data_IF_286379393313
#
_entry.id   IF_286379393313
#
_cell.length_a   1.000
_cell.length_b   1.000
_cell.length_c   1.000
_cell.angle_alpha   90.00
_cell.angle_beta   90.00
_cell.angle_gamma   90.00
#
_symmetry.space_group_name_H-M   'P 1'
#
loop_
_entity.id
_entity.type
_entity.pdbx_description
1 polymer ?
2 non-polymer ?
3 non-polymer ?
4 non-polymer ?
5 non-polymer ?
6 water ?
#
# COMPACT_ATOMS: atom_id res chain seq x y z
N UNK A 23 -1.96 -18.28 19.65
CA UNK A 23 -1.30 -18.63 18.35
C UNK A 23 -1.00 -17.39 17.49
N UNK A 24 0.28 -17.13 17.28
CA UNK A 24 0.72 -15.97 16.53
C UNK A 24 -0.07 -15.76 15.24
N UNK A 25 -0.24 -16.79 14.44
CA UNK A 25 -0.90 -16.67 13.13
C UNK A 25 -2.36 -16.22 13.20
N UNK A 26 -3.10 -16.75 14.15
CA UNK A 26 -4.51 -16.43 14.29
C UNK A 26 -4.69 -15.18 15.11
N UNK A 27 -3.83 -14.99 16.09
CA UNK A 27 -4.03 -13.91 17.03
C UNK A 27 -3.38 -12.60 16.65
N UNK A 28 -2.28 -12.68 15.92
CA UNK A 28 -1.52 -11.49 15.50
C UNK A 28 -1.63 -11.33 14.00
N UNK A 30 -3.64 -12.64 11.49
CA UNK A 30 -4.95 -12.45 10.89
C UNK A 30 -5.47 -11.02 11.05
N UNK A 31 -5.48 -10.48 12.29
CA UNK A 31 -5.93 -9.12 12.33
C UNK A 31 -5.09 -8.11 11.54
N UNK A 32 -3.77 -8.32 11.42
CA UNK A 32 -2.93 -7.37 10.65
C UNK A 32 -3.14 -7.57 9.17
N UNK A 34 -6.08 -8.21 7.84
CA UNK A 34 -7.29 -7.42 7.58
C UNK A 34 -7.02 -5.93 7.55
N UNK A 35 -6.19 -5.46 8.47
CA UNK A 35 -5.76 -4.05 8.52
C UNK A 35 -5.08 -3.68 7.21
N UNK A 36 -4.20 -4.54 6.75
CA UNK A 36 -3.48 -4.29 5.49
C UNK A 36 -4.38 -4.26 4.28
N UNK A 37 -5.46 -5.04 4.29
CA UNK A 37 -6.34 -5.13 3.13
C UNK A 37 -7.31 -3.98 3.11
N UNK A 38 -7.65 -3.45 4.29
CA UNK A 38 -8.79 -2.58 4.40
C UNK A 38 -8.78 -1.41 3.43
N UNK A 39 -7.66 -0.68 3.33
CA UNK A 39 -7.68 0.45 2.38
C UNK A 39 -7.79 0.09 0.90
N UNK A 40 -7.63 -1.18 0.58
CA UNK A 40 -7.72 -1.63 -0.81
C UNK A 40 -9.08 -2.27 -1.16
N UNK A 41 -9.88 -2.65 -0.14
CA UNK A 41 -11.15 -3.34 -0.39
C UNK A 41 -12.01 -2.54 -1.37
N UNK A 42 -12.60 -3.24 -2.32
CA UNK A 42 -13.61 -2.67 -3.22
C UNK A 42 -15.00 -2.89 -2.62
N UNK A 43 -15.93 -1.98 -2.93
CA UNK A 43 -17.34 -2.24 -2.61
C UNK A 43 -17.82 -3.46 -3.39
N UNK A 44 -18.70 -4.25 -2.80
CA UNK A 44 -19.29 -5.35 -3.52
C UNK A 44 -19.14 -6.62 -2.71
N UNK A 45 -18.80 -7.71 -3.38
CA UNK A 45 -18.79 -9.00 -2.74
C UNK A 45 -17.34 -9.46 -2.51
N UNK A 46 -17.19 -10.62 -1.87
CA UNK A 46 -15.87 -11.16 -1.59
C UNK A 46 -15.88 -12.67 -1.65
N UNK A 47 -14.80 -13.22 -2.22
CA UNK A 47 -14.55 -14.64 -2.33
C UNK A 47 -13.32 -14.94 -1.50
N UNK A 48 -13.44 -15.89 -0.58
CA UNK A 48 -12.32 -16.39 0.22
C UNK A 48 -11.96 -17.78 -0.27
N UNK A 49 -10.77 -17.93 -0.86
CA UNK A 49 -10.31 -19.22 -1.34
C UNK A 49 -9.49 -19.92 -0.27
N UNK A 50 -9.89 -21.12 0.14
CA UNK A 50 -9.18 -21.85 1.16
C UNK A 50 -9.59 -21.33 2.53
N UNK A 51 -10.90 -21.29 2.80
CA UNK A 51 -11.41 -20.67 4.02
C UNK A 51 -11.32 -21.55 5.26
N UNK A 52 -11.00 -22.81 5.04
CA UNK A 52 -10.78 -23.75 6.11
C UNK A 52 -11.88 -23.75 7.19
N UNK A 53 -11.55 -23.49 8.45
CA UNK A 53 -12.56 -23.54 9.53
C UNK A 53 -13.18 -22.20 9.80
N UNK A 54 -12.93 -21.21 8.96
CA UNK A 54 -13.62 -19.93 9.11
C UNK A 54 -12.97 -18.94 10.06
N UNK A 55 -11.78 -19.25 10.53
CA UNK A 55 -11.05 -18.33 11.43
C UNK A 55 -10.82 -16.96 10.78
N UNK A 56 -10.39 -16.94 9.52
CA UNK A 56 -10.22 -15.64 8.86
C UNK A 56 -11.55 -15.06 8.40
N UNK A 57 -12.47 -15.91 7.95
CA UNK A 57 -13.78 -15.47 7.48
C UNK A 57 -14.49 -14.61 8.52
N UNK A 58 -14.36 -14.98 9.78
CA UNK A 58 -15.06 -14.24 10.86
C UNK A 58 -14.65 -12.76 10.91
N UNK A 59 -13.37 -12.53 10.63
CA UNK A 59 -12.84 -11.19 10.59
C UNK A 59 -13.33 -10.43 9.38
N UNK A 60 -13.40 -11.13 8.25
CA UNK A 60 -13.85 -10.51 7.01
C UNK A 60 -15.31 -10.14 7.11
N UNK A 61 -16.06 -10.90 7.89
CA UNK A 61 -17.49 -10.63 8.05
C UNK A 61 -17.75 -9.26 8.62
N UNK A 62 -16.76 -8.67 9.29
CA UNK A 62 -16.93 -7.31 9.78
C UNK A 62 -16.91 -6.30 8.66
N UNK A 63 -16.45 -6.70 7.48
CA UNK A 63 -16.36 -5.79 6.35
C UNK A 63 -17.32 -6.11 5.22
N UNK A 64 -17.79 -7.35 5.14
CA UNK A 64 -18.62 -7.79 4.03
C UNK A 64 -19.80 -8.63 4.50
N UNK A 65 -20.99 -8.32 3.99
CA UNK A 65 -22.18 -9.15 4.21
C UNK A 65 -22.33 -10.24 3.13
N UNK A 66 -21.65 -10.07 2.01
CA UNK A 66 -21.72 -11.06 0.93
C UNK A 66 -20.38 -11.74 0.67
N UNK A 67 -20.16 -12.85 1.37
CA UNK A 67 -18.89 -13.58 1.30
C UNK A 67 -19.18 -14.96 0.79
N UNK A 68 -18.34 -15.44 -0.14
CA UNK A 68 -18.41 -16.78 -0.66
C UNK A 68 -17.10 -17.45 -0.26
N UNK A 69 -17.18 -18.66 0.30
CA UNK A 69 -16.04 -19.39 0.82
C UNK A 69 -15.84 -20.69 0.09
N UNK A 70 -14.65 -20.92 -0.39
CA UNK A 70 -14.34 -22.17 -1.06
C UNK A 70 -13.37 -22.98 -0.20
N UNK A 71 -13.75 -24.20 0.14
CA UNK A 71 -12.91 -25.02 0.98
C UNK A 71 -13.11 -26.49 0.64
N UNK A 72 -12.01 -27.22 0.51
CA UNK A 72 -12.02 -28.64 0.12
C UNK A 72 -12.33 -29.58 1.28
N UNK A 73 -11.98 -29.24 2.51
CA UNK A 73 -12.27 -30.14 3.63
C UNK A 73 -13.69 -30.01 4.13
N UNK A 74 -14.44 -31.10 4.09
CA UNK A 74 -15.82 -31.09 4.54
C UNK A 74 -15.92 -30.81 6.04
N UNK A 75 -15.00 -31.42 6.77
CA UNK A 75 -14.93 -31.24 8.21
C UNK A 75 -14.73 -29.76 8.53
N UNK A 76 -13.75 -29.13 7.89
CA UNK A 76 -13.44 -27.72 8.13
C UNK A 76 -14.62 -26.82 7.80
N UNK A 77 -15.20 -27.04 6.62
CA UNK A 77 -16.26 -26.17 6.11
C UNK A 77 -17.50 -26.32 6.99
N UNK A 78 -17.71 -27.53 7.51
CA UNK A 78 -18.81 -27.80 8.43
C UNK A 78 -18.63 -27.02 9.73
N UNK A 79 -17.40 -27.03 10.23
CA UNK A 79 -17.05 -26.30 11.42
C UNK A 79 -17.33 -24.80 11.26
N UNK A 80 -16.92 -24.21 10.13
CA UNK A 80 -17.14 -22.78 9.88
C UNK A 80 -18.62 -22.44 9.89
N UNK A 81 -19.37 -23.22 9.14
CA UNK A 81 -20.81 -23.07 9.03
C UNK A 81 -21.46 -23.01 10.41
N UNK A 82 -20.96 -23.85 11.31
CA UNK A 82 -21.36 -23.83 12.70
C UNK A 82 -21.05 -22.56 13.45
N UNK A 83 -19.91 -21.93 13.21
CA UNK A 83 -19.54 -20.79 14.04
C UNK A 83 -19.65 -19.39 13.39
N UNK A 84 -20.00 -19.29 12.11
CA UNK A 84 -20.04 -17.97 11.44
C UNK A 84 -21.46 -17.45 11.38
N UNK A 85 -21.61 -16.15 11.17
CA UNK A 85 -22.91 -15.52 11.06
C UNK A 85 -23.46 -15.69 9.64
N UNK A 86 -24.75 -15.40 9.47
CA UNK A 86 -25.40 -15.48 8.17
C UNK A 86 -24.68 -14.61 7.15
N UNK A 87 -24.97 -14.86 5.87
CA UNK A 87 -24.40 -14.06 4.79
C UNK A 87 -23.18 -14.69 4.15
N UNK A 88 -23.06 -16.02 4.29
CA UNK A 88 -21.94 -16.76 3.72
C UNK A 88 -22.46 -17.81 2.76
N UNK A 89 -21.93 -17.83 1.54
CA UNK A 89 -22.16 -18.92 0.61
C UNK A 89 -20.98 -19.85 0.72
N UNK A 90 -21.24 -21.13 1.03
CA UNK A 90 -20.17 -22.09 1.23
C UNK A 90 -20.13 -22.98 0.04
N UNK A 91 -18.93 -23.20 -0.48
CA UNK A 91 -18.68 -24.04 -1.65
C UNK A 91 -17.66 -25.10 -1.26
N UNK A 92 -18.14 -26.33 -1.16
CA UNK A 92 -17.28 -27.44 -0.78
C UNK A 92 -16.71 -28.04 -2.04
N UNK A 93 -15.46 -27.70 -2.36
CA UNK A 93 -14.85 -28.07 -3.62
C UNK A 93 -13.33 -27.81 -3.60
N UNK A 94 -12.62 -28.60 -4.40
CA UNK A 94 -11.26 -28.30 -4.78
C UNK A 94 -11.32 -27.10 -5.69
N UNK A 95 -10.27 -26.28 -5.71
CA UNK A 95 -10.22 -25.15 -6.64
C UNK A 95 -10.40 -25.56 -8.10
N UNK A 96 -9.79 -26.66 -8.51
CA UNK A 96 -9.84 -27.06 -9.93
C UNK A 96 -11.26 -27.45 -10.36
N UNK A 97 -12.11 -27.82 -9.41
CA UNK A 97 -13.48 -28.26 -9.66
C UNK A 97 -14.54 -27.19 -9.40
N UNK A 98 -14.14 -26.09 -8.78
CA UNK A 98 -15.09 -25.12 -8.27
C UNK A 98 -15.84 -24.40 -9.39
N UNK A 99 -17.17 -24.44 -9.26
CA UNK A 99 -18.10 -23.76 -10.16
C UNK A 99 -18.72 -22.62 -9.42
N UNK A 100 -18.26 -21.39 -9.68
CA UNK A 100 -18.72 -20.28 -8.87
C UNK A 100 -19.82 -19.55 -9.63
N UNK A 101 -20.85 -19.11 -8.92
CA UNK A 101 -22.02 -18.53 -9.57
C UNK A 101 -21.90 -17.06 -10.05
N UNK A 102 -20.86 -16.37 -9.60
CA UNK A 102 -20.65 -14.96 -9.92
C UNK A 102 -19.16 -14.70 -10.14
N UNK A 103 -18.81 -13.45 -10.42
CA UNK A 103 -17.42 -13.00 -10.37
C UNK A 103 -17.33 -11.97 -9.26
N UNK A 104 -16.13 -11.72 -8.73
CA UNK A 104 -15.97 -11.14 -7.40
C UNK A 104 -15.16 -9.87 -7.38
N UNK A 105 -15.64 -8.91 -6.58
CA UNK A 105 -14.96 -7.64 -6.45
C UNK A 105 -13.70 -7.75 -5.63
N UNK A 106 -13.66 -8.71 -4.72
CA UNK A 106 -12.52 -8.94 -3.83
C UNK A 106 -12.31 -10.44 -3.74
N UNK A 107 -11.07 -10.88 -3.96
CA UNK A 107 -10.74 -12.31 -3.77
C UNK A 107 -9.57 -12.39 -2.81
N UNK A 108 -9.71 -13.22 -1.79
CA UNK A 108 -8.67 -13.40 -0.77
C UNK A 108 -8.03 -14.79 -0.95
N UNK A 109 -6.70 -14.82 -1.04
CA UNK A 109 -5.95 -16.07 -1.10
C UNK A 109 -4.73 -15.89 -0.20
N UNK A 110 -4.95 -16.14 1.08
CA UNK A 110 -3.93 -15.91 2.09
C UNK A 110 -3.42 -17.22 2.66
N UNK A 111 -2.10 -17.41 2.58
CA UNK A 111 -1.42 -18.63 3.09
C UNK A 111 -2.03 -19.91 2.48
N UNK A 112 -2.26 -19.86 1.18
CA UNK A 112 -2.75 -20.97 0.41
C UNK A 112 -1.83 -21.33 -0.75
N UNK A 113 -1.38 -20.35 -1.53
CA UNK A 113 -0.63 -20.59 -2.76
C UNK A 113 0.62 -21.42 -2.60
N UNK A 114 1.30 -21.28 -1.46
CA UNK A 114 2.55 -22.02 -1.18
C UNK A 114 2.32 -23.53 -1.03
N UNK A 115 1.06 -23.94 -0.92
CA UNK A 115 0.70 -25.35 -0.88
C UNK A 115 0.33 -25.91 -2.24
N UNK A 116 0.13 -25.05 -3.24
CA UNK A 116 -0.49 -25.48 -4.49
C UNK A 116 0.56 -26.02 -5.43
N UNK A 117 0.36 -27.22 -5.98
CA UNK A 117 1.35 -27.84 -6.86
C UNK A 117 1.65 -27.02 -8.12
N UNK A 118 0.62 -26.45 -8.70
CA UNK A 118 0.72 -25.59 -9.91
C UNK A 118 0.13 -24.23 -9.60
N UNK A 119 0.90 -23.39 -8.92
CA UNK A 119 0.37 -22.11 -8.45
C UNK A 119 -0.06 -21.17 -9.56
N UNK A 120 0.69 -21.13 -10.65
CA UNK A 120 0.31 -20.25 -11.74
C UNK A 120 -1.06 -20.63 -12.34
N UNK A 121 -1.39 -21.93 -12.37
CA UNK A 121 -2.70 -22.37 -12.86
C UNK A 121 -3.85 -21.89 -12.00
N UNK A 122 -3.66 -21.87 -10.68
CA UNK A 122 -4.70 -21.34 -9.77
C UNK A 122 -4.85 -19.85 -9.97
N UNK A 123 -3.73 -19.13 -9.98
CA UNK A 123 -3.76 -17.69 -10.23
C UNK A 123 -4.38 -17.33 -11.57
N UNK A 124 -4.15 -18.15 -12.59
CA UNK A 124 -4.76 -17.94 -13.89
C UNK A 124 -6.27 -18.12 -13.90
N UNK A 125 -6.78 -19.12 -13.19
CA UNK A 125 -8.23 -19.20 -12.95
C UNK A 125 -8.78 -17.96 -12.28
N UNK A 126 -8.06 -17.46 -11.29
CA UNK A 126 -8.50 -16.24 -10.64
C UNK A 126 -8.56 -15.09 -11.62
N UNK A 127 -7.54 -14.97 -12.45
CA UNK A 127 -7.49 -13.85 -13.40
C UNK A 127 -8.58 -13.98 -14.44
N UNK A 128 -8.68 -15.18 -15.02
CA UNK A 128 -9.47 -15.36 -16.21
C UNK A 128 -10.95 -15.61 -15.91
N UNK A 129 -11.25 -16.27 -14.80
CA UNK A 129 -12.61 -16.69 -14.52
C UNK A 129 -13.28 -16.02 -13.33
N UNK A 130 -12.55 -15.72 -12.27
CA UNK A 130 -13.22 -15.36 -11.00
C UNK A 130 -13.23 -13.91 -10.61
N UNK A 131 -12.19 -13.18 -10.98
CA UNK A 131 -12.14 -11.75 -10.70
C UNK A 131 -13.15 -11.03 -11.56
N UNK A 132 -13.92 -10.15 -10.96
CA UNK A 132 -14.76 -9.21 -11.65
C UNK A 132 -13.84 -8.16 -12.28
N UNK A 133 -14.29 -7.54 -13.36
CA UNK A 133 -13.61 -6.38 -13.89
C UNK A 133 -13.60 -5.36 -12.76
N UNK A 134 -12.45 -4.73 -12.55
CA UNK A 134 -12.31 -3.83 -11.41
C UNK A 134 -12.03 -4.53 -10.06
N UNK A 135 -12.14 -5.85 -10.03
CA UNK A 135 -11.90 -6.62 -8.81
C UNK A 135 -10.42 -6.67 -8.40
N UNK A 136 -10.20 -7.04 -7.14
CA UNK A 136 -8.86 -7.09 -6.57
C UNK A 136 -8.62 -8.43 -5.92
N UNK A 137 -7.42 -8.97 -6.15
CA UNK A 137 -6.93 -10.17 -5.48
C UNK A 137 -5.94 -9.73 -4.40
N UNK A 138 -6.18 -10.24 -3.20
CA UNK A 138 -5.36 -10.07 -2.03
C UNK A 138 -4.58 -11.35 -1.84
N UNK A 139 -3.33 -11.33 -2.34
CA UNK A 139 -2.45 -12.51 -2.38
C UNK A 139 -1.37 -12.33 -1.32
N UNK A 140 -1.37 -13.24 -0.35
CA UNK A 140 -0.50 -13.16 0.87
C UNK A 140 0.10 -14.54 1.12
N UNK A 141 1.42 -14.57 1.32
CA UNK A 141 2.15 -15.80 1.56
C UNK A 141 3.25 -15.52 2.54
N UNK A 142 3.63 -16.55 3.31
CA UNK A 142 4.75 -16.42 4.25
C UNK A 142 6.03 -16.07 3.48
N UNK A 143 6.85 -15.19 4.04
CA UNK A 143 7.95 -14.61 3.30
C UNK A 143 9.26 -15.33 3.61
N UNK A 144 9.92 -15.86 2.59
CA UNK A 144 11.25 -16.41 2.73
C UNK A 144 12.26 -15.45 3.37
N UNK A 145 12.15 -14.14 3.08
CA UNK A 145 13.15 -13.17 3.54
C UNK A 145 12.80 -12.50 4.87
N UNK A 146 11.81 -13.04 5.55
CA UNK A 146 11.43 -12.58 6.88
C UNK A 146 12.66 -12.59 7.80
N UNK A 147 12.83 -11.53 8.60
CA UNK A 147 13.99 -11.45 9.52
C UNK A 147 14.20 -12.73 10.31
N UNK A 148 13.13 -13.21 10.94
CA UNK A 148 13.23 -14.41 11.80
C UNK A 148 13.74 -15.60 10.97
N UNK A 149 13.32 -15.70 9.73
CA UNK A 149 13.75 -16.81 8.89
C UNK A 149 15.20 -16.62 8.49
N UNK A 150 15.56 -15.40 8.14
CA UNK A 150 16.95 -15.15 7.80
C UNK A 150 17.88 -15.49 8.97
N UNK A 151 17.45 -15.23 10.22
CA UNK A 151 18.27 -15.52 11.37
C UNK A 151 18.43 -17.04 11.48
N UNK A 152 17.34 -17.75 11.27
CA UNK A 152 17.34 -19.23 11.24
C UNK A 152 18.29 -19.78 10.15
N UNK A 153 18.36 -19.10 9.02
CA UNK A 153 19.28 -19.50 7.95
C UNK A 153 20.71 -19.23 8.38
N UNK A 154 20.97 -18.06 8.97
CA UNK A 154 22.34 -17.79 9.46
C UNK A 154 22.80 -18.79 10.52
N UNK A 156 22.15 -21.82 10.51
CA UNK A 156 22.35 -23.14 9.95
C UNK A 156 21.15 -24.05 10.12
N UNK A 157 20.06 -23.54 10.69
CA UNK A 157 18.86 -24.36 10.86
C UNK A 157 18.14 -24.63 9.55
N UNK A 158 18.06 -23.62 8.69
CA UNK A 158 17.45 -23.75 7.34
C UNK A 158 18.55 -23.48 6.32
N UNK A 159 18.61 -24.23 5.22
CA UNK A 159 19.74 -24.05 4.31
C UNK A 159 19.84 -22.65 3.70
N UNK A 160 18.70 -22.12 3.32
CA UNK A 160 18.66 -20.83 2.66
C UNK A 160 17.21 -20.30 2.72
N UNK A 161 17.02 -19.03 2.36
CA UNK A 161 15.74 -18.34 2.70
C UNK A 161 14.54 -19.03 2.03
N UNK A 162 14.66 -19.35 0.73
CA UNK A 162 13.55 -19.93 -0.03
C UNK A 162 13.50 -21.45 0.05
N UNK A 163 14.29 -22.05 0.93
CA UNK A 163 14.22 -23.52 1.14
C UNK A 163 12.84 -23.85 1.66
N UNK A 164 12.46 -25.11 1.46
CA UNK A 164 11.32 -25.71 2.13
C UNK A 164 11.88 -26.77 3.09
N UNK A 165 11.63 -26.60 4.38
CA UNK A 165 12.10 -27.56 5.39
C UNK A 165 11.29 -28.79 5.37
N UNK A 166 11.83 -29.82 5.99
CA UNK A 166 11.13 -31.09 6.04
C UNK A 166 9.76 -30.87 6.67
N UNK A 167 9.71 -30.14 7.79
CA UNK A 167 8.44 -29.92 8.48
C UNK A 167 7.45 -29.14 7.63
N UNK A 168 7.92 -28.11 6.95
CA UNK A 168 7.07 -27.34 6.06
C UNK A 168 6.55 -28.20 4.89
N UNK A 169 7.41 -29.00 4.29
CA UNK A 169 6.99 -29.93 3.26
C UNK A 169 5.95 -30.92 3.78
N UNK A 170 6.11 -31.38 5.02
CA UNK A 170 5.13 -32.29 5.64
C UNK A 170 3.74 -31.63 5.83
N UNK A 171 3.75 -30.35 6.08
CA UNK A 171 2.58 -29.49 6.19
C UNK A 171 1.97 -29.13 4.84
N UNK A 172 2.63 -29.49 3.73
CA UNK A 172 2.12 -29.30 2.37
C UNK A 172 2.75 -28.17 1.57
N UNK A 173 3.65 -27.38 2.18
CA UNK A 173 4.37 -26.34 1.41
C UNK A 173 5.16 -26.96 0.29
N UNK A 174 5.04 -26.38 -0.90
CA UNK A 174 5.84 -26.74 -2.03
C UNK A 174 6.81 -25.65 -2.48
N UNK A 175 6.67 -24.46 -1.89
CA UNK A 175 7.47 -23.29 -2.22
C UNK A 175 7.60 -22.45 -0.94
N UNK A 176 8.61 -21.56 -0.88
CA UNK A 176 8.69 -20.52 0.14
C UNK A 176 8.89 -19.26 -0.65
N UNK A 177 7.80 -18.54 -0.89
CA UNK A 177 7.84 -17.36 -1.69
C UNK A 177 8.62 -16.17 -1.11
N UNK A 178 9.20 -15.38 -2.00
CA UNK A 178 9.62 -14.01 -1.67
C UNK A 178 8.91 -13.11 -2.65
N UNK A 179 9.06 -11.80 -2.49
CA UNK A 179 8.48 -10.84 -3.46
C UNK A 179 8.82 -11.12 -4.94
N UNK A 180 10.05 -11.58 -5.19
CA UNK A 180 10.49 -11.83 -6.53
C UNK A 180 9.72 -13.00 -7.16
N UNK A 181 9.67 -14.12 -6.46
CA UNK A 181 9.02 -15.30 -6.97
C UNK A 181 7.50 -15.20 -6.97
N UNK A 182 6.93 -14.56 -5.97
CA UNK A 182 5.49 -14.37 -5.91
C UNK A 182 4.97 -13.50 -7.06
N UNK A 183 5.65 -12.37 -7.32
CA UNK A 183 5.25 -11.51 -8.44
C UNK A 183 5.51 -12.22 -9.78
N UNK A 184 6.58 -12.98 -9.87
CA UNK A 184 6.80 -13.78 -11.06
C UNK A 184 5.58 -14.69 -11.36
N UNK A 185 5.15 -15.46 -10.38
CA UNK A 185 4.03 -16.33 -10.60
C UNK A 185 2.69 -15.60 -10.90
N UNK A 186 2.44 -14.48 -10.21
CA UNK A 186 1.25 -13.69 -10.50
C UNK A 186 1.28 -13.15 -11.92
N UNK A 187 2.45 -12.65 -12.31
CA UNK A 187 2.63 -12.14 -13.64
C UNK A 187 2.46 -13.21 -14.71
N UNK A 188 2.99 -14.40 -14.47
CA UNK A 188 2.86 -15.50 -15.42
C UNK A 188 1.42 -15.89 -15.59
N UNK A 189 0.60 -15.71 -14.56
CA UNK A 189 -0.83 -16.05 -14.60
C UNK A 189 -1.66 -15.02 -15.41
N UNK A 190 -1.06 -13.89 -15.66
CA UNK A 190 -1.71 -12.81 -16.36
C UNK A 190 -2.27 -11.74 -15.49
N UNK A 191 -2.04 -11.79 -14.17
CA UNK A 191 -2.54 -10.76 -13.28
C UNK A 191 -1.71 -9.49 -13.46
N UNK A 192 -2.30 -8.37 -13.08
CA UNK A 192 -1.61 -7.08 -13.05
C UNK A 192 -1.25 -6.86 -11.60
N UNK A 193 0.05 -6.78 -11.30
CA UNK A 193 0.43 -6.61 -9.87
C UNK A 193 0.42 -5.11 -9.65
N UNK A 194 -0.48 -4.66 -8.80
CA UNK A 194 -0.71 -3.23 -8.59
C UNK A 194 0.06 -2.66 -7.40
N UNK A 195 0.12 -3.41 -6.31
CA UNK A 195 0.84 -2.97 -5.10
C UNK A 195 1.57 -4.14 -4.46
N UNK A 196 2.76 -3.87 -3.96
CA UNK A 196 3.59 -4.84 -3.26
C UNK A 196 3.83 -4.30 -1.86
N UNK A 197 3.60 -5.15 -0.86
CA UNK A 197 3.83 -4.75 0.52
C UNK A 197 4.14 -5.94 1.39
N UNK A 198 4.36 -5.65 2.67
CA UNK A 198 4.60 -6.66 3.73
C UNK A 198 3.76 -6.46 4.96
N UNK A 199 3.53 -7.55 5.69
CA UNK A 199 2.66 -7.51 6.85
C UNK A 199 3.50 -8.08 7.98
N UNK A 200 3.81 -7.21 8.93
CA UNK A 200 4.45 -7.50 10.20
C UNK A 200 5.95 -7.72 10.16
N UNK A 201 6.67 -6.75 10.73
CA UNK A 201 8.12 -6.86 10.84
C UNK A 201 8.42 -7.92 11.91
N UNK A 202 8.94 -9.07 11.49
CA UNK A 202 9.01 -10.26 12.36
C UNK A 202 10.47 -10.70 12.63
N UNK A 203 10.95 -10.44 13.83
CA UNK A 203 12.33 -10.78 14.18
C UNK A 203 12.44 -12.03 15.05
N UNK A 204 11.30 -12.56 15.49
CA UNK A 204 11.27 -13.75 16.31
C UNK A 204 10.47 -14.85 15.61
N UNK A 205 10.81 -16.10 15.90
CA UNK A 205 10.07 -17.23 15.31
C UNK A 205 8.76 -17.43 16.06
N UNK A 206 7.82 -18.11 15.39
CA UNK A 206 6.52 -18.37 16.03
C UNK A 206 6.62 -19.02 17.42
N UNK A 207 7.49 -20.00 17.54
CA UNK A 207 7.71 -20.67 18.83
C UNK A 207 8.18 -19.67 19.90
N UNK A 208 8.94 -18.65 19.49
CA UNK A 208 9.38 -17.61 20.42
C UNK A 208 8.27 -16.61 20.73
N UNK A 209 7.48 -16.24 19.71
CA UNK A 209 6.33 -15.35 19.93
C UNK A 209 5.36 -16.02 20.90
N UNK A 210 4.99 -17.27 20.60
CA UNK A 210 4.01 -18.00 21.40
C UNK A 210 4.46 -18.05 22.87
N UNK A 211 5.78 -18.21 23.10
CA UNK A 211 6.33 -18.08 24.45
C UNK A 211 6.24 -16.63 24.97
N UNK A 212 6.80 -15.68 24.22
CA UNK A 212 6.85 -14.28 24.71
C UNK A 212 5.45 -13.68 24.86
N UNK A 213 4.49 -14.14 24.04
CA UNK A 213 3.10 -13.67 24.12
C UNK A 213 2.41 -14.07 25.46
N UNK A 214 2.88 -15.15 26.08
CA UNK A 214 2.40 -15.55 27.41
C UNK A 214 2.92 -14.59 28.49
N UNK A 215 4.06 -13.96 28.23
CA UNK A 215 4.63 -13.00 29.16
C UNK A 215 4.04 -11.61 28.88
N UNK A 216 4.47 -10.63 29.67
CA UNK A 216 4.09 -9.25 29.45
C UNK A 216 5.32 -8.45 28.98
N UNK A 217 6.24 -9.10 28.24
CA UNK A 217 7.47 -8.45 27.77
C UNK A 217 7.15 -7.56 26.56
N UNK A 218 6.24 -8.01 25.71
CA UNK A 218 5.79 -7.24 24.55
C UNK A 218 4.28 -6.85 24.65
N UNK A 219 3.98 -5.57 24.37
CA UNK A 219 2.60 -5.04 24.42
C UNK A 219 1.93 -5.10 23.05
N UNK A 220 0.65 -4.79 23.02
CA UNK A 220 -0.07 -4.70 21.80
C UNK A 220 0.45 -3.52 20.97
N UNK A 221 0.91 -2.49 21.66
CA UNK A 221 1.47 -1.31 20.98
C UNK A 221 2.75 -1.68 20.28
N UNK A 222 3.57 -2.56 20.91
CA UNK A 222 4.76 -3.12 20.24
C UNK A 222 4.35 -3.82 18.97
N UNK A 223 3.29 -4.62 19.01
CA UNK A 223 2.88 -5.40 17.82
C UNK A 223 2.43 -4.42 16.71
N UNK A 224 1.63 -3.43 17.09
CA UNK A 224 1.23 -2.38 16.16
C UNK A 224 2.46 -1.69 15.52
N UNK A 225 3.45 -1.39 16.35
CA UNK A 225 4.70 -0.80 15.88
C UNK A 225 5.38 -1.68 14.86
N UNK A 226 5.35 -3.00 15.10
CA UNK A 226 5.92 -3.92 14.12
C UNK A 226 5.16 -3.94 12.81
N UNK A 227 3.86 -3.77 12.88
CA UNK A 227 3.04 -3.70 11.67
C UNK A 227 3.37 -2.41 10.94
N UNK A 228 3.41 -1.30 11.65
CA UNK A 228 3.72 -0.05 11.00
C UNK A 228 5.12 -0.06 10.33
N UNK A 229 6.11 -0.53 11.08
CA UNK A 229 7.48 -0.58 10.53
C UNK A 229 7.60 -1.54 9.37
N UNK A 230 6.88 -2.65 9.44
CA UNK A 230 6.84 -3.65 8.38
C UNK A 230 6.57 -3.10 6.99
N UNK A 231 5.65 -2.13 6.92
CA UNK A 231 5.25 -1.52 5.67
C UNK A 231 6.42 -0.80 5.03
N UNK A 232 7.37 -0.39 5.85
CA UNK A 232 8.54 0.36 5.34
C UNK A 232 9.65 -0.58 4.88
N UNK A 233 9.53 -1.85 5.32
CA UNK A 233 10.45 -2.92 4.87
C UNK A 233 9.73 -4.19 4.42
N UNK A 234 8.98 -4.11 3.32
CA UNK A 234 8.21 -5.26 2.93
C UNK A 234 9.00 -6.54 2.82
N UNK A 235 10.22 -6.46 2.31
CA UNK A 235 11.05 -7.67 2.09
C UNK A 235 11.41 -8.39 3.37
N UNK A 236 11.28 -7.71 4.51
CA UNK A 236 11.66 -8.28 5.80
C UNK A 236 10.47 -8.74 6.66
N UNK A 237 9.27 -8.68 6.10
CA UNK A 237 8.08 -8.98 6.86
C UNK A 237 7.79 -10.46 7.01
N UNK A 238 6.92 -10.76 7.94
CA UNK A 238 6.43 -12.14 8.17
C UNK A 238 5.81 -12.75 6.92
N UNK A 239 4.91 -11.97 6.34
CA UNK A 239 4.18 -12.29 5.13
C UNK A 239 4.30 -11.15 4.15
N UNK A 240 4.29 -11.52 2.88
CA UNK A 240 4.31 -10.57 1.80
C UNK A 240 2.94 -10.56 1.12
N UNK A 241 2.59 -9.40 0.58
CA UNK A 241 1.27 -9.11 0.11
C UNK A 241 1.32 -8.42 -1.25
N UNK A 242 0.76 -9.09 -2.28
CA UNK A 242 0.56 -8.47 -3.55
C UNK A 242 -0.93 -8.16 -3.72
N UNK A 243 -1.24 -6.91 -3.95
CA UNK A 243 -2.55 -6.53 -4.44
C UNK A 243 -2.55 -6.57 -5.98
N UNK A 244 -3.37 -7.45 -6.52
CA UNK A 244 -3.45 -7.64 -7.96
C UNK A 244 -4.82 -7.33 -8.55
N UNK A 245 -4.79 -7.01 -9.85
CA UNK A 245 -6.00 -6.81 -10.64
C UNK A 245 -5.96 -7.62 -11.88
N UNK A 246 -7.12 -7.73 -12.52
CA UNK A 246 -7.22 -8.54 -13.72
C UNK A 246 -6.34 -7.91 -14.80
N UNK A 247 -5.58 -8.74 -15.52
CA UNK A 247 -4.76 -8.28 -16.64
C UNK A 247 -5.61 -8.32 -17.90
N UNK B 22 12.43 17.12 -21.28
CA UNK B 22 12.17 16.20 -20.12
C UNK B 22 12.55 16.78 -18.76
N UNK B 23 11.57 16.81 -17.86
CA UNK B 23 11.79 17.14 -16.47
C UNK B 23 11.34 15.92 -15.66
N UNK B 24 12.26 15.39 -14.87
CA UNK B 24 12.03 14.18 -14.12
C UNK B 24 10.78 14.31 -13.24
N UNK B 25 10.64 15.43 -12.55
CA UNK B 25 9.50 15.62 -11.62
C UNK B 25 8.14 15.60 -12.31
N UNK B 26 8.08 16.30 -13.43
CA UNK B 26 6.83 16.44 -14.16
C UNK B 26 6.55 15.24 -15.07
N UNK B 27 7.57 14.71 -15.72
CA UNK B 27 7.38 13.67 -16.71
C UNK B 27 7.45 12.27 -16.14
N UNK B 28 8.17 12.10 -15.04
CA UNK B 28 8.33 10.76 -14.48
C UNK B 28 7.57 10.67 -13.15
N UNK B 30 5.24 12.72 -11.54
CA UNK B 30 3.80 13.01 -11.51
C UNK B 30 2.96 11.79 -11.93
N UNK B 31 3.25 11.19 -13.09
CA UNK B 31 2.48 9.99 -13.43
C UNK B 31 2.56 8.80 -12.45
N UNK B 32 3.72 8.53 -11.89
CA UNK B 32 3.86 7.47 -10.90
C UNK B 32 3.14 7.81 -9.62
N UNK B 34 0.28 9.50 -9.45
CA UNK B 34 -1.11 9.17 -9.78
C UNK B 34 -1.31 7.66 -9.76
N UNK B 35 -0.39 6.89 -10.35
CA UNK B 35 -0.42 5.42 -10.23
C UNK B 35 -0.49 4.97 -8.75
N UNK B 36 0.39 5.51 -7.92
CA UNK B 36 0.49 5.16 -6.51
C UNK B 36 -0.82 5.44 -5.76
N UNK B 37 -1.46 6.53 -6.12
CA UNK B 37 -2.70 6.96 -5.44
C UNK B 37 -3.94 6.16 -5.86
N UNK B 38 -3.95 5.70 -7.12
CA UNK B 38 -5.16 5.20 -7.76
C UNK B 38 -5.92 4.12 -6.97
N UNK B 39 -5.22 3.11 -6.44
CA UNK B 39 -5.93 2.07 -5.70
C UNK B 39 -6.64 2.56 -4.42
N UNK B 40 -6.23 3.71 -3.91
CA UNK B 40 -6.75 4.23 -2.66
C UNK B 40 -7.81 5.31 -2.80
N UNK B 41 -8.00 5.86 -4.00
CA UNK B 41 -8.96 6.92 -4.23
C UNK B 41 -10.34 6.50 -3.73
N UNK B 42 -11.01 7.44 -3.06
CA UNK B 42 -12.39 7.30 -2.64
C UNK B 42 -13.33 7.90 -3.66
N UNK B 43 -14.54 7.36 -3.79
CA UNK B 43 -15.50 8.02 -4.69
C UNK B 43 -15.88 9.36 -4.10
N UNK B 44 -16.16 10.34 -4.93
CA UNK B 44 -16.63 11.63 -4.43
C UNK B 44 -15.79 12.72 -5.00
N UNK B 45 -15.44 13.72 -4.19
CA UNK B 45 -14.70 14.86 -4.69
C UNK B 45 -13.22 14.86 -4.24
N UNK B 46 -12.45 15.79 -4.76
CA UNK B 46 -11.06 15.90 -4.40
C UNK B 46 -10.69 17.33 -4.10
N UNK B 47 -9.81 17.51 -3.13
CA UNK B 47 -9.20 18.79 -2.81
C UNK B 47 -7.70 18.69 -3.07
N UNK B 48 -7.16 19.61 -3.88
CA UNK B 48 -5.72 19.67 -4.17
C UNK B 48 -5.13 20.91 -3.51
N UNK B 49 -4.36 20.67 -2.46
CA UNK B 49 -3.73 21.74 -1.70
C UNK B 49 -2.38 22.07 -2.31
N UNK B 50 -2.21 23.33 -2.72
CA UNK B 50 -0.99 23.79 -3.38
C UNK B 50 -0.95 23.40 -4.84
N UNK B 51 -1.97 23.79 -5.58
CA UNK B 51 -2.15 23.31 -6.96
C UNK B 51 -1.24 24.02 -7.96
N UNK B 52 -0.65 25.12 -7.51
CA UNK B 52 0.23 25.93 -8.34
C UNK B 52 -0.33 26.18 -9.76
N UNK B 53 0.43 25.82 -10.80
CA UNK B 53 0.06 26.16 -12.20
C UNK B 53 -0.83 25.08 -12.81
N UNK B 54 -1.16 24.04 -12.04
CA UNK B 54 -2.15 23.07 -12.48
C UNK B 54 -1.57 21.87 -13.21
N UNK B 55 -0.26 21.70 -13.16
CA UNK B 55 0.38 20.56 -13.83
C UNK B 55 -0.09 19.22 -13.26
N UNK B 56 -0.27 19.15 -11.94
CA UNK B 56 -0.71 17.89 -11.37
C UNK B 56 -2.23 17.77 -11.50
N UNK B 57 -2.94 18.88 -11.42
CA UNK B 57 -4.40 18.87 -11.49
C UNK B 57 -4.86 18.19 -12.78
N UNK B 58 -4.18 18.46 -13.87
CA UNK B 58 -4.60 17.94 -15.16
C UNK B 58 -4.61 16.41 -15.16
N UNK B 59 -3.68 15.80 -14.42
CA UNK B 59 -3.68 14.35 -14.30
C UNK B 59 -4.80 13.86 -13.38
N UNK B 60 -5.06 14.62 -12.33
CA UNK B 60 -6.14 14.31 -11.43
C UNK B 60 -7.53 14.43 -12.08
N UNK B 61 -7.65 15.35 -13.05
CA UNK B 61 -8.88 15.50 -13.82
C UNK B 61 -9.27 14.26 -14.62
N UNK B 62 -8.30 13.40 -14.93
CA UNK B 62 -8.63 12.11 -15.52
C UNK B 62 -9.37 11.22 -14.52
N UNK B 63 -9.34 11.55 -13.23
CA UNK B 63 -9.96 10.69 -12.22
C UNK B 63 -11.18 11.27 -11.51
N UNK B 64 -11.29 12.60 -11.49
CA UNK B 64 -12.32 13.28 -10.73
C UNK B 64 -12.85 14.43 -11.58
N UNK B 65 -14.16 14.58 -11.63
CA UNK B 65 -14.75 15.78 -12.22
C UNK B 65 -14.94 16.96 -11.24
N UNK B 66 -14.89 16.69 -9.94
CA UNK B 66 -15.15 17.73 -8.96
C UNK B 66 -13.91 17.90 -8.13
N UNK B 67 -13.10 18.89 -8.51
CA UNK B 67 -11.81 19.16 -7.90
C UNK B 67 -11.80 20.58 -7.42
N UNK B 68 -11.31 20.77 -6.20
CA UNK B 68 -11.17 22.08 -5.61
C UNK B 68 -9.68 22.28 -5.42
N UNK B 69 -9.18 23.44 -5.84
CA UNK B 69 -7.76 23.74 -5.88
C UNK B 69 -7.48 24.98 -5.07
N UNK B 70 -6.61 24.84 -4.06
CA UNK B 70 -6.18 25.95 -3.23
C UNK B 70 -4.74 26.27 -3.56
N UNK B 71 -4.50 27.53 -3.88
CA UNK B 71 -3.19 28.02 -4.28
C UNK B 71 -3.06 29.46 -3.85
N UNK B 72 -1.92 29.80 -3.27
CA UNK B 72 -1.67 31.14 -2.72
C UNK B 72 -1.28 32.18 -3.80
N UNK B 73 -0.66 31.72 -4.89
CA UNK B 73 -0.17 32.60 -5.95
C UNK B 73 -1.23 32.92 -7.00
N UNK B 74 -1.56 34.21 -7.12
CA UNK B 74 -2.52 34.65 -8.12
C UNK B 74 -2.05 34.30 -9.54
N UNK B 75 -0.76 34.48 -9.78
CA UNK B 75 -0.19 34.25 -11.11
C UNK B 75 -0.37 32.78 -11.51
N UNK B 76 0.09 31.88 -10.63
CA UNK B 76 -0.02 30.42 -10.83
C UNK B 76 -1.48 29.98 -11.02
N UNK B 77 -2.34 30.49 -10.15
CA UNK B 77 -3.73 30.08 -10.13
C UNK B 77 -4.44 30.54 -11.41
N UNK B 78 -3.99 31.66 -11.97
CA UNK B 78 -4.51 32.17 -13.23
C UNK B 78 -4.09 31.31 -14.42
N UNK B 79 -2.82 30.94 -14.44
CA UNK B 79 -2.29 30.04 -15.47
C UNK B 79 -3.06 28.73 -15.49
N UNK B 80 -3.24 28.11 -14.32
CA UNK B 80 -4.05 26.89 -14.19
C UNK B 80 -5.41 27.10 -14.84
N UNK B 81 -6.06 28.18 -14.43
CA UNK B 81 -7.42 28.52 -14.86
C UNK B 81 -7.52 28.55 -16.39
N UNK B 82 -6.53 29.17 -17.02
CA UNK B 82 -6.47 29.22 -18.46
C UNK B 82 -6.32 27.85 -19.09
N UNK B 83 -5.41 27.07 -18.56
CA UNK B 83 -5.03 25.79 -19.16
C UNK B 83 -5.98 24.61 -18.88
N UNK B 84 -6.54 24.50 -17.68
CA UNK B 84 -7.31 23.30 -17.31
C UNK B 84 -8.75 23.32 -17.82
N UNK B 85 -9.34 22.14 -17.88
CA UNK B 85 -10.73 21.97 -18.32
C UNK B 85 -11.68 22.35 -17.19
N UNK B 86 -12.99 22.36 -17.49
CA UNK B 86 -14.01 22.75 -16.52
C UNK B 86 -14.08 21.74 -15.37
N UNK B 87 -14.75 22.13 -14.29
CA UNK B 87 -14.92 21.27 -13.10
C UNK B 87 -13.88 21.46 -12.02
N UNK B 88 -13.20 22.61 -12.04
CA UNK B 88 -12.27 22.99 -10.99
C UNK B 88 -12.87 24.17 -10.26
N UNK B 89 -12.92 24.08 -8.93
CA UNK B 89 -13.16 25.23 -8.12
C UNK B 89 -11.83 25.76 -7.66
N UNK B 90 -11.53 27.01 -7.99
CA UNK B 90 -10.27 27.63 -7.61
C UNK B 90 -10.45 28.47 -6.36
N UNK B 91 -9.54 28.34 -5.40
CA UNK B 91 -9.56 29.13 -4.17
C UNK B 91 -8.19 29.76 -4.01
N UNK B 92 -8.13 31.07 -4.15
CA UNK B 92 -6.88 31.78 -4.07
C UNK B 92 -6.72 32.17 -2.62
N UNK B 93 -5.91 31.43 -1.88
CA UNK B 93 -5.75 31.69 -0.46
C UNK B 93 -4.50 31.02 0.04
N UNK B 94 -3.97 31.52 1.15
CA UNK B 94 -3.00 30.77 1.94
C UNK B 94 -3.79 29.76 2.77
N UNK B 95 -3.17 28.64 3.10
CA UNK B 95 -3.89 27.57 3.72
C UNK B 95 -4.49 27.98 5.07
N UNK B 96 -3.77 28.79 5.82
CA UNK B 96 -4.22 29.16 7.16
C UNK B 96 -5.47 30.03 7.15
N UNK B 97 -5.71 30.74 6.06
CA UNK B 97 -6.89 31.63 5.91
C UNK B 97 -8.04 31.00 5.12
N UNK B 98 -7.81 29.84 4.53
CA UNK B 98 -8.75 29.26 3.58
C UNK B 98 -10.04 28.82 4.27
N UNK B 99 -11.14 29.26 3.71
CA UNK B 99 -12.46 28.89 4.18
C UNK B 99 -13.08 28.07 3.08
N UNK B 100 -13.20 26.76 3.28
CA UNK B 100 -13.70 25.91 2.23
C UNK B 100 -15.17 25.63 2.44
N UNK B 101 -15.93 25.49 1.36
CA UNK B 101 -17.38 25.36 1.45
C UNK B 101 -17.87 24.00 1.91
N UNK B 102 -16.97 23.04 1.99
CA UNK B 102 -17.34 21.64 1.98
C UNK B 102 -16.24 20.83 2.66
N UNK B 103 -16.49 19.55 2.91
CA UNK B 103 -15.45 18.60 3.23
C UNK B 103 -15.20 17.70 2.02
N UNK B 104 -14.05 17.00 2.04
CA UNK B 104 -13.55 16.34 0.84
C UNK B 104 -13.20 14.87 1.07
N UNK B 105 -13.54 14.07 0.06
CA UNK B 105 -13.34 12.62 0.13
C UNK B 105 -11.89 12.22 -0.10
N UNK B 106 -11.18 13.03 -0.86
CA UNK B 106 -9.78 12.84 -1.21
C UNK B 106 -9.08 14.18 -1.07
N UNK B 107 -7.95 14.21 -0.36
CA UNK B 107 -7.15 15.44 -0.26
C UNK B 107 -5.75 15.14 -0.70
N UNK B 108 -5.22 15.95 -1.61
CA UNK B 108 -3.89 15.71 -2.15
C UNK B 108 -2.96 16.79 -1.64
N UNK B 109 -1.88 16.36 -0.97
CA UNK B 109 -0.82 17.28 -0.52
C UNK B 109 0.55 16.71 -0.92
N UNK B 110 0.93 17.00 -2.17
CA UNK B 110 2.15 16.42 -2.74
C UNK B 110 3.19 17.48 -2.93
N UNK B 111 4.34 17.26 -2.31
CA UNK B 111 5.46 18.18 -2.36
C UNK B 111 5.10 19.60 -1.99
N UNK B 112 4.33 19.72 -0.91
CA UNK B 112 3.95 21.01 -0.36
C UNK B 112 4.34 21.13 1.14
N UNK B 113 4.18 20.04 1.92
CA UNK B 113 4.36 20.11 3.40
C UNK B 113 5.76 20.60 3.83
N UNK B 114 6.76 20.32 3.00
CA UNK B 114 8.17 20.68 3.26
C UNK B 114 8.43 22.17 3.11
N UNK B 115 7.48 22.87 2.51
CA UNK B 115 7.52 24.31 2.34
C UNK B 115 6.81 25.07 3.48
N UNK B 116 6.19 24.36 4.41
CA UNK B 116 5.35 25.00 5.44
C UNK B 116 6.10 25.22 6.75
N UNK B 117 6.06 26.43 7.28
CA UNK B 117 6.69 26.71 8.58
C UNK B 117 6.12 25.90 9.75
N UNK B 118 4.79 25.73 9.80
CA UNK B 118 4.12 24.94 10.83
C UNK B 118 3.33 23.79 10.20
N UNK B 119 4.02 22.71 9.84
CA UNK B 119 3.40 21.61 9.13
C UNK B 119 2.32 20.87 9.94
N UNK B 120 2.52 20.70 11.24
CA UNK B 120 1.51 20.06 12.07
C UNK B 120 0.19 20.87 12.02
N UNK B 121 0.27 22.19 11.98
CA UNK B 121 -0.93 23.00 12.00
C UNK B 121 -1.75 22.84 10.70
N UNK B 122 -1.06 22.64 9.56
CA UNK B 122 -1.72 22.39 8.29
C UNK B 122 -2.35 21.03 8.25
N UNK B 123 -1.64 20.02 8.72
CA UNK B 123 -2.16 18.66 8.72
C UNK B 123 -3.37 18.58 9.68
N UNK B 124 -3.35 19.39 10.73
CA UNK B 124 -4.44 19.45 11.70
C UNK B 124 -5.71 20.07 11.07
N UNK B 125 -5.56 21.12 10.28
CA UNK B 125 -6.70 21.65 9.54
C UNK B 125 -7.26 20.59 8.62
N UNK B 126 -6.37 19.85 7.97
CA UNK B 126 -6.82 18.82 7.06
C UNK B 126 -7.64 17.80 7.85
N UNK B 127 -7.15 17.40 9.02
CA UNK B 127 -7.84 16.39 9.79
C UNK B 127 -9.16 16.91 10.30
N UNK B 128 -9.13 18.12 10.89
CA UNK B 128 -10.25 18.61 11.65
C UNK B 128 -11.30 19.34 10.85
N UNK B 129 -10.88 20.04 9.80
CA UNK B 129 -11.77 20.92 9.03
C UNK B 129 -12.15 20.36 7.67
N UNK B 130 -11.23 19.65 7.04
CA UNK B 130 -11.40 19.37 5.61
C UNK B 130 -11.67 17.93 5.21
N UNK B 131 -11.15 16.94 5.91
CA UNK B 131 -11.44 15.56 5.53
C UNK B 131 -12.90 15.21 5.79
N UNK B 132 -13.57 14.68 4.77
CA UNK B 132 -14.89 14.11 4.98
C UNK B 132 -14.77 12.86 5.84
N UNK B 133 -15.89 12.40 6.37
CA UNK B 133 -15.89 11.09 6.99
C UNK B 133 -15.56 10.05 5.92
N UNK B 134 -14.61 9.18 6.23
CA UNK B 134 -14.11 8.19 5.29
C UNK B 134 -13.10 8.75 4.30
N UNK B 135 -12.85 10.05 4.38
CA UNK B 135 -11.96 10.71 3.44
C UNK B 135 -10.50 10.34 3.66
N UNK B 136 -9.71 10.49 2.61
CA UNK B 136 -8.31 10.12 2.64
C UNK B 136 -7.41 11.29 2.21
N UNK B 137 -6.31 11.46 2.95
CA UNK B 137 -5.25 12.36 2.63
C UNK B 137 -4.13 11.58 1.98
N UNK B 138 -3.69 12.13 0.84
CA UNK B 138 -2.56 11.64 0.06
C UNK B 138 -1.40 12.57 0.29
N UNK B 139 -0.54 12.17 1.21
CA UNK B 139 0.56 12.98 1.70
C UNK B 139 1.88 12.52 1.14
N UNK B 140 2.50 13.34 0.29
CA UNK B 140 3.73 12.91 -0.40
C UNK B 140 4.77 14.00 -0.27
N UNK B 141 6.00 13.62 0.12
CA UNK B 141 7.11 14.55 0.20
C UNK B 141 8.37 13.94 -0.38
N UNK B 142 9.32 14.78 -0.81
CA UNK B 142 10.64 14.30 -1.20
C UNK B 142 11.32 13.61 -0.01
N UNK B 143 11.97 12.49 -0.28
CA UNK B 143 12.55 11.66 0.76
C UNK B 143 14.00 11.94 1.03
N UNK B 144 14.31 12.19 2.28
CA UNK B 144 15.68 12.38 2.73
C UNK B 144 16.54 11.21 2.42
N UNK B 145 15.99 9.99 2.52
CA UNK B 145 16.75 8.79 2.44
C UNK B 145 16.77 8.19 1.04
N UNK B 146 16.29 8.92 0.04
CA UNK B 146 16.38 8.45 -1.33
C UNK B 146 17.82 8.09 -1.67
N UNK B 147 17.99 7.04 -2.48
CA UNK B 147 19.32 6.59 -2.83
C UNK B 147 20.19 7.67 -3.41
N UNK B 148 19.68 8.37 -4.41
CA UNK B 148 20.40 9.46 -5.03
C UNK B 148 20.87 10.49 -4.01
N UNK B 149 20.01 10.84 -3.07
CA UNK B 149 20.34 11.83 -2.05
C UNK B 149 21.40 11.31 -1.09
N UNK B 150 21.29 10.04 -0.72
CA UNK B 150 22.28 9.41 0.13
C UNK B 150 23.67 9.40 -0.53
N UNK B 151 23.71 9.14 -1.83
CA UNK B 151 24.96 9.21 -2.59
C UNK B 151 25.53 10.63 -2.53
N UNK B 152 24.67 11.64 -2.65
CA UNK B 152 25.16 13.03 -2.62
C UNK B 152 25.71 13.39 -1.24
N UNK B 153 25.11 12.81 -0.21
CA UNK B 153 25.59 12.95 1.16
C UNK B 153 27.00 12.28 1.29
N UNK B 154 27.15 11.08 0.75
CA UNK B 154 28.43 10.39 0.80
C UNK B 154 29.49 11.17 0.04
N UNK B 156 29.66 14.25 -0.03
CA UNK B 156 29.87 15.49 0.69
C UNK B 156 29.20 16.72 0.12
N UNK B 157 28.31 16.56 -0.85
CA UNK B 157 27.60 17.71 -1.45
C UNK B 157 26.47 18.14 -0.53
N UNK B 158 25.94 17.19 0.24
CA UNK B 158 24.88 17.45 1.20
C UNK B 158 25.38 16.92 2.55
N UNK B 159 25.15 17.63 3.64
CA UNK B 159 25.83 17.27 4.88
C UNK B 159 25.30 15.96 5.45
N UNK B 160 23.99 15.79 5.44
CA UNK B 160 23.35 14.58 5.98
C UNK B 160 21.95 14.46 5.35
N UNK B 161 21.30 13.31 5.48
CA UNK B 161 20.14 13.04 4.62
C UNK B 161 19.02 14.10 4.80
N UNK B 162 18.70 14.41 6.05
CA UNK B 162 17.59 15.31 6.34
C UNK B 162 18.01 16.76 6.35
N UNK B 163 19.24 17.05 5.94
CA UNK B 163 19.65 18.42 5.81
C UNK B 163 18.76 19.11 4.81
N UNK B 164 18.66 20.43 4.95
CA UNK B 164 18.06 21.28 3.91
C UNK B 164 19.22 22.07 3.30
N UNK B 165 19.47 21.90 2.02
CA UNK B 165 20.60 22.57 1.38
C UNK B 165 20.21 24.01 1.13
N UNK B 166 21.20 24.78 0.74
CA UNK B 166 21.00 26.17 0.39
C UNK B 166 20.06 26.39 -0.79
N UNK B 167 20.26 25.68 -1.89
CA UNK B 167 19.32 25.74 -3.01
C UNK B 167 17.90 25.38 -2.56
N UNK B 168 17.78 24.32 -1.77
CA UNK B 168 16.50 23.85 -1.28
C UNK B 168 15.85 24.92 -0.44
N UNK B 169 16.61 25.49 0.47
CA UNK B 169 16.03 26.52 1.31
C UNK B 169 15.53 27.70 0.46
N UNK B 170 16.30 28.02 -0.56
CA UNK B 170 15.97 29.13 -1.45
C UNK B 170 14.67 28.86 -2.17
N UNK B 171 14.43 27.60 -2.50
CA UNK B 171 13.23 27.20 -3.21
C UNK B 171 12.02 27.11 -2.25
N UNK B 172 12.26 27.24 -0.95
CA UNK B 172 11.22 27.32 0.08
C UNK B 172 11.14 26.14 1.03
N UNK B 173 12.02 25.17 0.87
CA UNK B 173 12.01 24.03 1.80
C UNK B 173 12.38 24.44 3.20
N UNK B 174 11.64 23.93 4.20
CA UNK B 174 11.97 24.17 5.59
C UNK B 174 12.33 22.86 6.31
N UNK B 175 12.23 21.74 5.59
CA UNK B 175 12.44 20.40 6.15
C UNK B 175 12.77 19.47 5.01
N UNK B 176 13.41 18.36 5.32
CA UNK B 176 13.57 17.31 4.37
C UNK B 176 13.11 16.11 5.13
N UNK B 177 11.87 15.71 4.87
CA UNK B 177 11.27 14.57 5.53
C UNK B 177 11.86 13.24 5.15
N UNK B 178 11.78 12.35 6.11
CA UNK B 178 11.92 10.89 5.88
C UNK B 178 10.65 10.26 6.47
N UNK B 179 10.49 8.96 6.35
CA UNK B 179 9.29 8.31 6.87
C UNK B 179 9.10 8.54 8.36
N UNK B 180 10.20 8.63 9.10
CA UNK B 180 10.09 8.81 10.53
C UNK B 180 9.49 10.15 10.93
N UNK B 181 10.01 11.24 10.34
CA UNK B 181 9.58 12.56 10.71
C UNK B 181 8.24 12.91 10.06
N UNK B 182 8.01 12.41 8.86
CA UNK B 182 6.70 12.60 8.22
C UNK B 182 5.54 11.94 9.00
N UNK B 183 5.67 10.68 9.41
CA UNK B 183 4.65 10.04 10.23
C UNK B 183 4.52 10.74 11.57
N UNK B 184 5.64 11.21 12.14
CA UNK B 184 5.58 12.01 13.38
C UNK B 184 4.65 13.20 13.26
N UNK B 185 4.84 13.98 12.24
CA UNK B 185 4.07 15.19 12.10
C UNK B 185 2.59 14.86 11.80
N UNK B 186 2.34 13.84 10.98
CA UNK B 186 0.94 13.41 10.72
C UNK B 186 0.27 12.95 12.03
N UNK B 187 1.02 12.21 12.81
CA UNK B 187 0.53 11.73 14.03
C UNK B 187 0.25 12.85 15.01
N UNK B 188 1.22 13.77 15.11
CA UNK B 188 1.05 14.96 15.93
C UNK B 188 -0.17 15.82 15.57
N UNK B 189 -0.56 15.81 14.31
CA UNK B 189 -1.71 16.57 13.81
C UNK B 189 -3.07 15.87 14.07
N UNK B 190 -3.05 14.67 14.66
CA UNK B 190 -4.27 13.90 14.88
C UNK B 190 -4.73 12.98 13.77
N UNK B 191 -4.01 12.90 12.68
CA UNK B 191 -4.35 12.00 11.61
C UNK B 191 -4.05 10.58 11.94
N UNK B 192 -4.79 9.66 11.30
CA UNK B 192 -4.52 8.23 11.40
C UNK B 192 -3.72 7.86 10.17
N UNK B 193 -2.53 7.30 10.35
CA UNK B 193 -1.74 6.89 9.21
C UNK B 193 -2.11 5.47 8.92
N UNK B 194 -2.64 5.23 7.73
CA UNK B 194 -3.20 3.96 7.31
C UNK B 194 -2.23 3.13 6.48
N UNK B 195 -1.44 3.83 5.64
CA UNK B 195 -0.51 3.14 4.77
C UNK B 195 0.75 3.97 4.58
N UNK B 196 1.90 3.30 4.56
CA UNK B 196 3.18 3.93 4.30
C UNK B 196 3.78 3.23 3.08
N UNK B 197 4.28 4.03 2.15
CA UNK B 197 4.92 3.48 0.95
C UNK B 197 5.88 4.51 0.36
N UNK B 198 6.50 4.15 -0.75
CA UNK B 198 7.43 5.02 -1.43
C UNK B 198 7.16 5.00 -2.92
N UNK B 199 7.50 6.10 -3.58
CA UNK B 199 7.27 6.24 -5.00
C UNK B 199 8.61 6.46 -5.73
N UNK B 200 9.00 5.42 -6.49
CA UNK B 200 10.11 5.43 -7.44
C UNK B 200 11.48 5.22 -6.81
N UNK B 201 12.08 4.07 -7.06
CA UNK B 201 13.46 3.80 -6.65
C UNK B 201 14.43 4.68 -7.42
N UNK B 202 15.05 5.65 -6.73
CA UNK B 202 15.75 6.78 -7.41
C UNK B 202 17.23 6.73 -7.07
N UNK B 203 18.05 6.31 -8.03
CA UNK B 203 19.50 6.16 -7.80
C UNK B 203 20.35 7.26 -8.44
N UNK B 204 19.71 8.08 -9.26
CA UNK B 204 20.37 9.19 -9.95
C UNK B 204 19.70 10.47 -9.53
N UNK B 205 20.44 11.57 -9.59
CA UNK B 205 19.92 12.87 -9.25
C UNK B 205 19.18 13.45 -10.43
N UNK B 206 18.27 14.38 -10.16
CA UNK B 206 17.49 15.00 -11.24
C UNK B 206 18.35 15.51 -12.38
N UNK B 207 19.43 16.20 -12.06
CA UNK B 207 20.27 16.75 -13.13
C UNK B 207 20.76 15.62 -14.03
N UNK B 208 20.99 14.44 -13.45
CA UNK B 208 21.41 13.29 -14.24
C UNK B 208 20.25 12.71 -15.05
N UNK B 209 19.06 12.62 -14.43
CA UNK B 209 17.87 12.12 -15.13
C UNK B 209 17.58 12.96 -16.36
N UNK B 210 17.65 14.28 -16.22
CA UNK B 210 17.24 15.16 -17.28
C UNK B 210 18.17 15.02 -18.48
N UNK B 211 19.44 14.72 -18.24
CA UNK B 211 20.36 14.41 -19.32
C UNK B 211 20.12 13.03 -19.89
N UNK B 212 19.99 12.02 -19.03
CA UNK B 212 19.88 10.65 -19.52
C UNK B 212 18.56 10.43 -20.26
N UNK B 213 17.53 11.19 -19.89
CA UNK B 213 16.21 11.01 -20.50
C UNK B 213 16.19 11.52 -21.95
N UNK B 214 17.16 12.37 -22.31
CA UNK B 214 17.31 12.78 -23.71
C UNK B 214 17.96 11.70 -24.57
N UNK B 215 18.43 10.63 -23.95
CA UNK B 215 19.04 9.52 -24.69
C UNK B 215 18.08 8.33 -24.73
N UNK B 216 18.50 7.26 -25.39
CA UNK B 216 17.72 6.01 -25.41
C UNK B 216 18.33 4.99 -24.43
N UNK B 217 19.15 5.45 -23.48
CA UNK B 217 19.85 4.56 -22.57
C UNK B 217 18.86 3.84 -21.63
N UNK B 218 17.85 4.57 -21.17
CA UNK B 218 16.85 4.01 -20.24
C UNK B 218 15.49 3.95 -20.92
N UNK B 219 14.80 2.83 -20.78
CA UNK B 219 13.49 2.66 -21.41
C UNK B 219 12.36 2.95 -20.46
N UNK B 220 11.15 2.97 -21.01
CA UNK B 220 9.98 3.23 -20.18
C UNK B 220 9.78 2.06 -19.23
N UNK B 221 10.14 0.87 -19.69
CA UNK B 221 10.02 -0.33 -18.87
C UNK B 221 10.97 -0.31 -17.67
N UNK B 222 12.12 0.33 -17.84
CA UNK B 222 13.12 0.43 -16.81
C UNK B 222 12.54 1.35 -15.77
N UNK B 223 11.93 2.44 -16.21
CA UNK B 223 11.31 3.34 -15.24
C UNK B 223 10.18 2.64 -14.44
N UNK B 224 9.33 1.90 -15.13
CA UNK B 224 8.25 1.15 -14.50
C UNK B 224 8.85 0.20 -13.48
N UNK B 225 9.97 -0.42 -13.83
CA UNK B 225 10.68 -1.30 -12.88
C UNK B 225 11.12 -0.60 -11.60
N UNK B 226 11.54 0.66 -11.73
CA UNK B 226 11.95 1.45 -10.59
C UNK B 226 10.75 1.74 -9.73
N UNK B 227 9.63 2.05 -10.35
CA UNK B 227 8.38 2.19 -9.59
C UNK B 227 8.00 0.91 -8.83
N UNK B 228 8.04 -0.20 -9.53
CA UNK B 228 7.66 -1.48 -8.97
C UNK B 228 8.61 -1.84 -7.81
N UNK B 229 9.91 -1.75 -8.04
CA UNK B 229 10.87 -2.06 -6.97
C UNK B 229 10.81 -1.10 -5.80
N UNK B 230 10.56 0.18 -6.06
CA UNK B 230 10.41 1.17 -5.02
C UNK B 230 9.41 0.82 -3.97
N UNK B 231 8.28 0.24 -4.37
CA UNK B 231 7.31 -0.21 -3.36
C UNK B 231 7.89 -1.19 -2.35
N UNK B 232 8.91 -1.95 -2.76
CA UNK B 232 9.54 -2.92 -1.86
C UNK B 232 10.60 -2.27 -0.95
N UNK B 233 11.01 -1.03 -1.26
CA UNK B 233 12.02 -0.32 -0.44
C UNK B 233 11.55 1.13 -0.27
N UNK B 234 10.41 1.33 0.42
CA UNK B 234 9.91 2.68 0.58
C UNK B 234 10.94 3.69 1.05
N UNK B 235 11.84 3.29 1.95
CA UNK B 235 12.77 4.23 2.59
C UNK B 235 13.79 4.77 1.59
N UNK B 236 13.99 4.08 0.47
CA UNK B 236 14.96 4.46 -0.55
C UNK B 236 14.39 5.17 -1.79
N UNK B 237 13.09 5.47 -1.79
CA UNK B 237 12.42 6.02 -2.96
C UNK B 237 12.63 7.52 -3.06
N UNK B 238 12.34 8.06 -4.24
CA UNK B 238 12.41 9.51 -4.54
C UNK B 238 11.51 10.29 -3.58
N UNK B 239 10.29 9.79 -3.39
CA UNK B 239 9.28 10.47 -2.57
C UNK B 239 8.65 9.43 -1.70
N UNK B 240 8.24 9.84 -0.51
CA UNK B 240 7.56 8.92 0.38
C UNK B 240 6.11 9.39 0.50
N UNK B 241 5.26 8.43 0.85
CA UNK B 241 3.83 8.54 0.66
C UNK B 241 3.18 7.93 1.87
N UNK B 242 2.49 8.77 2.63
CA UNK B 242 1.58 8.34 3.65
C UNK B 242 0.10 8.51 3.24
N UNK B 243 -0.66 7.44 3.35
CA UNK B 243 -2.12 7.48 3.20
C UNK B 243 -2.68 7.63 4.58
N UNK B 244 -3.45 8.69 4.78
CA UNK B 244 -3.97 9.02 6.09
C UNK B 244 -5.48 9.16 6.07
N UNK B 245 -6.08 8.89 7.21
CA UNK B 245 -7.52 9.06 7.43
C UNK B 245 -7.73 9.92 8.66
N UNK B 246 -8.96 10.36 8.81
CA UNK B 246 -9.30 11.32 9.85
C UNK B 246 -9.28 10.66 11.23
N UNK B 247 -8.66 11.33 12.20
CA UNK B 247 -8.78 10.93 13.63
C UNK B 247 -9.71 11.88 14.40
N UNK B 248 -10.36 11.40 15.47
CA UNK B 248 -11.31 12.28 16.20
C UNK B 248 -10.50 13.21 17.10
N UNK B 249 -10.73 14.50 16.98
CA UNK B 249 -10.10 15.48 17.85
C UNK B 249 -11.17 16.41 18.31
N UNK B 250 -11.29 16.62 19.60
CA UNK B 250 -12.20 17.67 20.10
C UNK B 250 -11.50 18.76 20.91
#
# INVERSE_FOLDING_TARGET
>A
GXTISRNYDQEIKDTAGHKYAYNFDFDVXHPFXVRAFTPFFRPGNLLELGSFKGDFTSRLQEHFNDITCVEASEEAISHAQGRLKDGITYIHSRFEDAQLPRRYDNIVLTHVLEHIDDPVALLKRINDDWLAEGGRLFLVCPNANAVSRQIAVKXGIISHNSAVTEAEFAHGHRCTYALDTLERDASRAGLQVTYRSGIFFKALANFQWDQILQTDILSKEYLDGCYQLGQQYPDLCASIFLLCEKGINQ
>B
GXTISRNYDQEIKDTAGHKYAYNFDFDVXHPFXVRAFTPFFRPGNLLELGSFKGDFTSRLQEHFNDITCVEASEEAISHAQGRLKDGITYIHSRFEDAQLPRRYDNIVLTHVLEHIDDPVALLKRINDDWLAEGGRLFLVCPNANAVSRQIAVKXGIISHNSAVTEAEFAHGHRCTYALDTLERDASRAGLQVTYRSGIFFKALANFQWDQILQTDILSKEYLDGCYQLGQQYPDLCASIFLLCEKGINQ
#
